data_IF_213037233689
#
_entry.id   IF_213037233689
#
_cell.length_a   1.000
_cell.length_b   1.000
_cell.length_c   1.000
_cell.angle_alpha   90.00
_cell.angle_beta   90.00
_cell.angle_gamma   90.00
#
_symmetry.space_group_name_H-M   'P 1'
#
loop_
_entity.id
_entity.type
_entity.pdbx_description
1 polymer ?
#
# COMPACT_ATOMS: atom_id res chain seq x y z
N UNK A 1 2.58 2.49 -18.18
CA UNK A 1 3.84 3.59 -18.21
C UNK A 1 4.50 3.86 -16.74
N UNK A 2 5.83 4.58 -17.04
CA UNK A 2 6.59 4.06 -16.07
C UNK A 2 5.67 4.92 -14.47
N UNK A 3 5.94 5.14 -13.38
CA UNK A 3 5.55 5.12 -12.55
C UNK A 3 6.58 5.81 -11.90
N UNK A 4 6.67 7.04 -10.98
CA UNK A 4 7.54 7.98 -10.35
C UNK A 4 8.26 6.91 -8.93
N UNK A 5 9.62 6.49 -9.16
CA UNK A 5 10.35 5.91 -7.93
C UNK A 5 11.45 7.05 -7.84
N UNK A 6 11.70 6.67 -6.31
CA UNK A 6 13.24 7.75 -5.74
C UNK A 6 14.43 6.93 -6.10
N UNK A 7 14.65 5.75 -6.08
CA UNK A 7 15.86 4.76 -6.72
C UNK A 7 15.78 4.82 -8.14
N UNK A 8 16.65 5.21 -8.44
CA UNK A 8 16.97 5.25 -10.04
C UNK A 8 17.06 4.03 -10.95
N UNK A 9 18.12 3.06 -9.73
CA UNK A 9 17.97 1.81 -10.17
C UNK A 9 16.65 0.75 -10.26
N UNK A 10 15.63 1.46 -9.90
CA UNK A 10 14.43 0.90 -9.83
C UNK A 10 13.32 1.49 -10.92
N UNK A 11 13.00 0.29 -11.57
CA UNK A 11 11.85 0.85 -12.48
C UNK A 11 10.63 0.12 -12.30
N UNK A 12 9.84 1.00 -11.53
CA UNK A 12 8.09 0.29 -12.18
C UNK A 12 7.19 0.77 -13.20
N UNK A 13 6.81 -0.01 -13.73
CA UNK A 13 6.04 -0.45 -15.10
C UNK A 13 4.44 -0.35 -14.32
N UNK A 14 3.27 -0.04 -14.85
CA UNK A 14 2.23 0.17 -14.49
C UNK A 14 0.98 0.46 -15.56
N UNK A 15 -0.23 -0.74 -15.57
CA UNK A 15 -1.21 -0.79 -16.52
C UNK A 15 -2.64 -0.98 -15.65
N UNK A 16 -3.55 0.02 -16.45
CA UNK A 16 -4.81 -0.08 -15.52
C UNK A 16 -5.45 0.61 -14.98
N UNK A 17 -6.47 0.78 -14.65
CA UNK A 17 -6.85 2.09 -13.55
C UNK A 17 -6.08 2.23 -12.42
N UNK A 18 -5.52 3.99 -12.05
CA UNK A 18 -4.85 3.98 -11.05
C UNK A 18 -5.15 3.46 -9.39
N UNK A 19 -4.53 2.73 -8.55
CA UNK A 19 -4.44 2.39 -7.40
C UNK A 19 -4.99 3.49 -6.67
N UNK A 20 -5.92 3.98 -5.54
CA UNK A 20 -6.08 4.67 -4.94
C UNK A 20 -5.72 4.52 -3.93
N UNK A 21 -4.71 5.71 -2.90
CA UNK A 21 -4.14 5.69 -1.54
C UNK A 21 -4.84 5.37 -0.69
N UNK A 22 -6.08 5.98 -0.20
CA UNK A 22 -7.02 6.07 0.04
C UNK A 22 -7.54 4.37 0.58
N UNK A 23 -7.93 3.24 -0.31
CA UNK A 23 -8.65 2.32 -0.40
C UNK A 23 -7.92 1.66 -0.83
N UNK A 24 -7.22 1.52 -2.04
CA UNK A 24 -6.88 -0.09 -2.98
C UNK A 24 -5.16 -0.11 -2.35
N UNK A 25 -4.70 0.37 -1.98
CA UNK A 25 -3.45 -0.21 -1.10
C UNK A 25 -4.09 -1.01 0.70
N UNK A 26 -4.58 -0.20 1.34
CA UNK A 26 -5.38 -0.89 2.76
C UNK A 26 -5.86 -2.06 2.37
N UNK A 27 -6.63 -2.45 1.37
CA UNK A 27 -7.06 -3.69 1.06
C UNK A 27 -6.24 -4.72 0.34
N UNK A 28 -5.17 -4.09 -0.07
CA UNK A 28 -4.21 -5.27 -0.67
C UNK A 28 -3.30 -5.53 0.40
N UNK A 29 -2.70 -4.64 1.05
CA UNK A 29 -2.45 -4.78 2.47
C UNK A 29 -2.88 -5.85 3.23
N UNK A 30 -4.78 -6.16 3.42
CA UNK A 30 -4.94 -6.35 4.44
C UNK A 30 -5.49 -8.66 3.58
N UNK A 31 -5.06 -7.83 2.39
CA UNK A 31 -5.22 -9.47 1.69
C UNK A 31 -3.62 -10.08 1.82
N UNK A 32 -2.51 -9.31 1.58
CA UNK A 32 -1.46 -9.71 2.15
C UNK A 32 -1.12 -10.46 3.90
N UNK A 33 -2.07 -9.54 4.50
CA UNK A 33 -2.56 -9.75 5.84
C UNK A 33 -3.35 -11.98 5.91
N UNK A 34 -3.87 -11.74 5.34
CA UNK A 34 -4.68 -12.94 5.41
C UNK A 34 -3.50 -13.72 4.82
N UNK A 35 -3.11 -13.62 3.73
CA UNK A 35 -2.29 -14.38 2.77
C UNK A 35 -1.29 -15.33 3.75
N UNK A 36 -1.05 -14.55 4.88
CA UNK A 36 -0.17 -15.30 6.13
C UNK A 36 -0.29 -16.66 6.73
N UNK A 37 -1.60 -16.64 6.62
CA UNK A 37 -2.05 -18.28 6.58
C UNK A 37 -2.54 -19.16 6.14
N UNK A 38 -2.16 -19.01 3.88
CA UNK A 38 -2.40 -19.73 2.93
C UNK A 38 -1.25 -20.20 2.64
N UNK A 39 -1.25 -21.33 2.28
CA UNK A 39 0.08 -21.79 1.52
C UNK A 39 -0.31 -20.65 -0.16
N UNK A 40 1.05 -20.11 -0.15
CA UNK A 40 1.77 -19.75 -1.48
C UNK A 40 0.50 -20.47 -2.75
N UNK A 41 0.19 -19.79 -3.59
CA UNK A 41 -0.71 -20.54 -4.38
C UNK A 41 -2.05 -20.82 -4.44
N UNK A 42 -2.53 -20.66 -3.50
CA UNK A 42 -3.84 -21.15 -2.49
C UNK A 42 -4.59 -20.22 -2.33
N UNK A 43 -6.06 -20.34 -2.89
CA UNK A 43 -6.88 -19.31 -3.05
C UNK A 43 -6.94 -18.57 -1.79
N UNK A 44 -7.16 -17.56 -1.29
CA UNK A 44 -7.23 -16.82 0.19
C UNK A 44 -8.62 -16.67 0.22
N UNK A 45 -9.71 -17.26 1.82
CA UNK A 45 -10.83 -16.97 1.22
C UNK A 45 -11.16 -16.00 2.18
N UNK A 46 -12.39 -15.15 2.63
CA UNK A 46 -13.28 -14.77 3.28
C UNK A 46 -14.55 -13.89 3.25
N UNK A 47 -14.82 -13.01 4.23
CA UNK A 47 -15.90 -12.18 4.30
C UNK A 47 -15.96 -10.92 3.41
N UNK A 48 -16.55 -9.81 2.81
CA UNK A 48 -16.72 -9.04 2.83
C UNK A 48 -17.07 -8.19 4.39
N UNK A 49 -17.95 -8.58 5.36
CA UNK A 49 -17.67 -8.61 6.96
C UNK A 49 -16.27 -8.59 7.33
N UNK A 50 -15.68 -9.43 7.26
CA UNK A 50 -14.43 -9.47 7.70
C UNK A 50 -13.72 -8.60 7.57
N UNK A 51 -13.16 -8.33 5.83
CA UNK A 51 -12.63 -7.50 5.29
C UNK A 51 -13.00 -6.21 5.54
N UNK A 52 -13.78 -5.34 5.82
CA UNK A 52 -14.30 -4.48 6.45
C UNK A 52 -14.10 -4.21 7.67
N UNK A 53 -14.44 -4.64 8.52
CA UNK A 53 -14.10 -4.91 10.30
C UNK A 53 -12.65 -4.81 10.12
N UNK A 54 -11.89 -5.89 9.29
CA UNK A 54 -10.00 -5.97 10.06
C UNK A 54 -9.78 -4.31 9.54
N UNK A 55 -10.27 -4.06 7.73
CA UNK A 55 -9.86 -2.45 7.99
C UNK A 55 -10.51 -1.28 8.86
N UNK A 56 -11.21 -1.47 9.53
CA UNK A 56 -12.00 -0.78 10.51
C UNK A 56 -13.09 0.18 9.70
N UNK A 57 -13.70 -0.04 8.59
CA UNK A 57 -14.45 0.18 7.78
C UNK A 57 -15.79 0.23 8.31
N UNK A 58 -16.69 0.61 8.01
CA UNK A 58 -18.25 0.79 8.49
C UNK A 58 -19.12 -0.70 7.83
N UNK A 59 -19.68 -1.35 8.40
CA UNK A 59 -20.51 -2.89 8.23
C UNK A 59 -21.76 -2.24 7.35
N UNK A 60 -21.72 -2.04 6.12
CA UNK A 60 -22.98 -1.63 5.25
C UNK A 60 -22.60 -2.12 3.57
N UNK A 61 -23.57 -2.20 3.14
CA UNK A 61 -23.39 -2.27 1.62
C UNK A 61 -22.55 -1.41 0.99
N UNK A 62 -22.47 0.17 1.30
CA UNK A 62 -21.69 1.22 0.69
C UNK A 62 -20.35 0.21 0.62
N UNK A 63 -20.28 -0.09 1.78
CA UNK A 63 -18.23 -0.25 1.72
C UNK A 63 -17.75 -1.84 1.69
N UNK A 64 -19.17 -2.43 1.31
CA UNK A 64 -18.92 -3.46 0.80
C UNK A 64 -18.87 -3.43 -0.59
N UNK A 65 -19.37 -2.63 -1.37
CA UNK A 65 -19.78 -2.42 -2.77
C UNK A 65 -18.22 -1.89 -2.84
N UNK A 66 -17.41 -0.62 -2.53
CA UNK A 66 -16.17 0.08 -2.35
C UNK A 66 -15.37 -0.88 -2.31
N UNK A 67 -15.20 -2.10 -1.34
CA UNK A 67 -14.25 -3.58 -1.41
C UNK A 67 -14.52 -4.07 -2.04
N UNK A 68 -15.60 -4.51 -2.83
CA UNK A 68 -15.40 -4.96 -4.20
C UNK A 68 -14.89 -4.24 -5.45
N UNK A 69 -15.21 -2.94 -5.48
CA UNK A 69 -14.50 -2.01 -6.78
C UNK A 69 -13.00 -2.26 -6.60
N UNK A 70 -12.45 -2.26 -5.02
CA UNK A 70 -11.06 -2.39 -4.75
C UNK A 70 -10.45 -3.32 -5.10
N UNK A 71 -11.02 -4.46 -4.65
CA UNK A 71 -10.36 -6.31 -5.56
C UNK A 71 -10.51 -6.07 -7.04
N UNK A 72 -11.61 -5.96 -7.68
CA UNK A 72 -12.11 -5.21 -9.30
C UNK A 72 -10.59 -4.69 -10.00
N UNK A 73 -10.20 -3.55 -8.89
CA UNK A 73 -9.23 -3.00 -9.67
C UNK A 73 -7.92 -3.63 -9.72
N UNK A 74 -7.66 -4.49 -8.24
CA UNK A 74 -6.38 -4.68 -8.29
C UNK A 74 -5.88 -6.02 -9.38
N UNK A 75 -7.24 -6.65 -9.44
CA UNK A 75 -7.03 -7.74 -10.33
C UNK A 75 -6.95 -7.03 -11.69
N UNK A 76 -7.69 -6.33 -12.29
CA UNK A 76 -7.40 -5.53 -12.93
C UNK A 76 -5.68 -4.49 -13.50
N UNK A 77 -5.03 -4.96 -12.94
CA UNK A 77 -3.74 -4.36 -13.33
C UNK A 77 -2.88 -5.37 -13.39
N UNK A 78 -1.73 -4.15 -14.00
CA UNK A 78 -0.48 -5.16 -14.63
C UNK A 78 1.07 -4.23 -14.54
N UNK A 79 1.63 -4.96 -13.18
CA UNK A 79 2.70 -4.22 -12.40
C UNK A 79 3.98 -4.83 -12.60
N UNK A 80 4.79 -4.06 -13.55
CA UNK A 80 6.29 -4.78 -13.82
C UNK A 80 6.98 -4.32 -13.07
N UNK A 81 8.07 -5.07 -12.85
CA UNK A 81 9.53 -4.38 -11.71
C UNK A 81 10.57 -4.97 -12.40
N UNK A 82 11.52 -3.50 -12.61
CA UNK A 82 12.98 -4.14 -12.75
C UNK A 82 14.37 -3.20 -11.66
N UNK A 83 14.97 -4.07 -10.92
CA UNK A 83 15.99 -3.69 -10.17
C UNK A 83 17.38 -4.52 -10.85
N UNK A 84 18.39 -3.92 -10.57
CA UNK A 84 19.55 -5.08 -10.37
C UNK A 84 19.41 -5.69 -9.39
N UNK A 85 19.30 -5.06 -8.45
CA UNK A 85 19.46 -5.71 -7.10
C UNK A 85 18.38 -7.08 -6.63
N UNK A 86 16.95 -6.70 -6.72
CA UNK A 86 15.95 -7.72 -6.97
C UNK A 86 15.63 -8.68 -7.88
N UNK A 87 15.97 -8.15 -8.96
CA UNK A 87 15.84 -9.36 -10.54
C UNK A 87 14.68 -7.98 -11.16
N UNK A 88 14.37 -9.17 -12.11
CA UNK A 88 13.16 -8.61 -12.82
C UNK A 88 11.96 -9.20 -12.35
N UNK A 89 10.52 -8.69 -12.40
CA UNK A 89 8.98 -9.44 -12.20
C UNK A 89 8.61 -8.99 -13.23
N UNK A 90 8.06 -9.88 -14.43
CA UNK A 90 7.58 -9.46 -15.42
C UNK A 90 6.01 -9.18 -15.00
N UNK A 91 5.20 -8.34 -15.60
CA UNK A 91 4.36 -7.85 -16.03
C UNK A 91 2.31 -8.42 -15.02
N UNK A 92 2.51 -8.75 -14.16
CA UNK A 92 1.83 -9.10 -13.12
C UNK A 92 0.36 -8.35 -12.77
N UNK A 93 -1.11 -9.32 -12.53
CA UNK A 93 -1.44 -8.35 -11.91
C UNK A 93 -1.69 -8.58 -10.27
N UNK A 94 -1.80 -7.55 -9.85
CA UNK A 94 -1.57 -8.00 -7.99
C UNK A 94 -2.39 -8.83 -7.12
N UNK A 95 -3.72 -9.19 -7.89
CA UNK A 95 -4.63 -10.17 -7.96
C UNK A 95 -4.98 -10.50 -9.28
N UNK A 96 -4.16 -12.15 -9.04
CA UNK A 96 -4.62 -13.29 -10.10
C UNK A 96 -5.56 -13.26 -10.80
N UNK A 97 -6.49 -13.72 -9.31
CA UNK A 97 -8.12 -13.87 -9.46
C UNK A 97 -8.96 -13.32 -8.13
N UNK A 98 -10.02 -13.01 -8.50
CA UNK A 98 -10.86 -12.28 -7.59
C UNK A 98 -12.98 -13.53 -8.04
N UNK A 99 -12.94 -13.57 -6.94
CA UNK A 99 -14.59 -14.33 -7.21
C UNK A 99 -15.06 -13.97 -5.86
N UNK A 100 -16.72 -14.19 -6.04
CA UNK A 100 -17.61 -14.22 -5.17
C UNK A 100 -18.28 -15.65 -5.56
N UNK A 101 -18.08 -16.38 -4.46
CA UNK A 101 -18.63 -17.64 -3.92
C UNK A 101 -20.54 -16.97 -3.30
N UNK A 102 -21.81 -17.94 -3.81
CA UNK A 102 -22.41 -17.94 -3.18
C UNK A 102 -23.18 -16.48 -2.87
N UNK A 103 -22.68 -15.71 -3.62
CA UNK A 103 -23.43 -14.44 -3.75
C UNK A 103 -24.76 -14.25 -3.33
N UNK A 104 -25.47 -13.30 -2.61
CA UNK A 104 -26.59 -13.29 -2.33
C UNK A 104 -26.98 -14.48 -1.13
N UNK A 105 -26.29 -15.34 -0.79
CA UNK A 105 -26.63 -16.11 0.53
C UNK A 105 -25.64 -15.96 1.35
N UNK A 106 -26.02 -16.16 2.96
CA UNK A 106 -25.69 -16.16 4.09
C UNK A 106 -23.91 -16.89 4.08
N UNK A 107 -23.84 -17.81 2.90
CA UNK A 107 -22.52 -18.86 2.72
C UNK A 107 -21.50 -17.80 1.86
N UNK A 108 -21.66 -16.76 1.50
CA UNK A 108 -21.68 -15.56 0.31
C UNK A 108 -19.65 -15.46 0.72
N UNK A 109 -18.68 -16.06 0.24
CA UNK A 109 -16.87 -15.51 0.23
C UNK A 109 -16.80 -14.58 -0.69
N UNK A 110 -15.83 -13.95 -0.58
CA UNK A 110 -14.39 -13.65 -1.16
C UNK A 110 -13.34 -14.78 -1.34
N UNK A 111 -13.07 -14.99 -2.54
CA UNK A 111 -11.63 -15.67 -3.03
C UNK A 111 -11.16 -14.77 -3.75
N UNK A 112 -9.25 -14.47 -3.43
CA UNK A 112 -8.76 -13.87 -4.31
C UNK A 112 -7.43 -15.00 -4.06
N UNK A 113 -6.72 -15.10 -5.54
CA UNK A 113 -5.64 -16.02 -5.43
C UNK A 113 -4.38 -14.83 -5.89
N UNK A 114 -3.21 -15.05 -5.42
CA UNK A 114 -1.94 -14.23 -5.37
C UNK A 114 -1.20 -14.51 -6.32
N UNK A 115 -0.73 -14.23 -7.09
CA UNK A 115 0.21 -14.85 -8.16
C UNK A 115 1.69 -15.57 -7.75
N UNK A 116 1.99 -16.43 -7.92
CA UNK A 116 3.39 -17.06 -7.20
C UNK A 116 4.52 -16.30 -7.05
N UNK A 117 4.53 -15.76 -8.60
CA UNK A 117 5.55 -15.08 -8.85
C UNK A 117 5.74 -13.44 -8.09
N UNK A 118 4.96 -13.15 -7.61
CA UNK A 118 5.14 -12.19 -6.79
C UNK A 118 5.80 -12.37 -5.12
N UNK A 119 5.96 -13.43 -4.90
CA UNK A 119 7.20 -14.14 -4.13
C UNK A 119 8.36 -13.11 -4.33
N UNK A 120 8.74 -13.12 -5.69
CA UNK A 120 10.00 -11.78 -5.37
C UNK A 120 10.30 -11.12 -5.04
N UNK A 121 8.48 -10.29 -4.41
CA UNK A 121 8.88 -9.11 -4.14
C UNK A 121 9.15 -8.61 -2.91
N UNK A 122 9.31 -10.38 -2.11
CA UNK A 122 9.45 -10.57 -0.78
C UNK A 122 10.29 -11.20 -0.53
N UNK A 123 11.35 -11.68 -2.08
CA UNK A 123 12.77 -12.74 -1.35
C UNK A 123 13.66 -12.05 -0.82
N UNK A 124 14.15 -12.56 -0.19
CA UNK A 124 15.73 -12.13 1.16
C UNK A 124 15.13 -11.28 2.00
N UNK A 125 15.84 -9.94 2.25
CA UNK A 125 15.68 -8.86 3.46
C UNK A 125 15.06 -8.42 2.92
N UNK A 126 14.47 -7.64 1.58
CA UNK A 126 14.62 -6.77 0.77
C UNK A 126 12.95 -5.76 0.57
N UNK A 127 12.11 -5.94 2.17
CA UNK A 127 11.33 -5.53 2.46
C UNK A 127 10.44 -4.96 3.52
N UNK A 128 9.94 -4.32 3.57
CA UNK A 128 9.45 -3.56 5.31
C UNK A 128 8.52 -4.75 6.09
N UNK A 129 8.43 -4.68 7.17
CA UNK A 129 7.77 -5.16 7.90
C UNK A 129 6.96 -3.73 9.10
N UNK A 130 5.74 -3.68 9.38
CA UNK A 130 5.21 -2.82 9.91
C UNK A 130 3.77 -3.69 10.86
N UNK A 131 3.28 -2.49 12.29
CA UNK A 131 2.13 -3.39 12.94
C UNK A 131 0.96 -2.90 12.15
N UNK A 132 0.44 -3.82 11.86
CA UNK A 132 -0.86 -3.22 10.63
C UNK A 132 -2.03 -2.59 11.26
N UNK A 133 -2.37 -2.73 12.75
CA UNK A 133 -3.22 -2.10 12.83
C UNK A 133 -2.89 -0.85 13.62
N UNK A 134 -1.57 -0.23 13.33
CA UNK A 134 -1.20 0.77 13.66
C UNK A 134 -1.02 1.86 12.05
N UNK A 135 -0.48 1.19 11.16
CA UNK A 135 -0.60 1.13 9.82
C UNK A 135 -1.46 1.40 9.36
N UNK A 136 -2.93 0.77 9.34
CA UNK A 136 -3.81 1.45 8.71
C UNK A 136 -4.99 1.90 9.22
N UNK A 137 -4.09 2.98 10.22
CA UNK A 137 -4.84 4.04 10.92
C UNK A 137 -4.40 5.63 10.28
N UNK A 138 -3.07 5.14 9.68
CA UNK A 138 -2.46 6.70 9.35
C UNK A 138 -3.41 6.95 7.72
N UNK A 139 -3.31 8.59 7.64
CA UNK A 139 -3.61 8.91 6.56
C UNK A 139 -2.82 8.48 5.14
N UNK A 140 -2.92 8.54 4.05
CA UNK A 140 -2.43 8.13 2.97
C UNK A 140 -0.61 8.53 2.84
N UNK A 141 -0.94 9.88 3.11
CA UNK A 141 0.53 10.91 3.01
C UNK A 141 1.51 10.25 4.30
N UNK A 142 0.40 10.16 5.33
CA UNK A 142 1.96 9.39 6.26
C UNK A 142 1.89 7.83 6.14
N UNK A 143 1.64 7.26 5.73
CA UNK A 143 1.56 5.43 5.50
C UNK A 143 3.16 5.80 4.61
N UNK A 144 2.93 6.89 3.02
CA UNK A 144 3.76 7.15 2.21
C UNK A 144 4.83 7.61 3.02
N UNK A 145 5.11 8.21 3.96
CA UNK A 145 6.00 8.46 4.74
C UNK A 145 6.58 7.34 5.50
N UNK A 146 5.96 7.16 6.34
CA UNK A 146 6.50 5.66 6.59
C UNK A 146 6.76 4.34 6.01
N UNK A 147 6.66 4.57 4.95
CA UNK A 147 6.94 3.52 3.83
C UNK A 147 8.66 3.89 3.34
N UNK A 148 8.63 5.33 3.32
CA UNK A 148 10.19 5.84 2.93
C UNK A 148 11.01 5.69 4.14
N UNK A 149 10.56 5.94 5.15
CA UNK A 149 11.86 5.96 6.67
C UNK A 149 11.83 4.45 6.81
N UNK A 150 10.83 3.68 6.78
CA UNK A 150 11.05 2.00 7.35
C UNK A 150 11.93 1.24 6.13
N UNK A 151 11.84 1.34 4.91
CA UNK A 151 13.14 1.17 4.24
C UNK A 151 14.37 1.41 3.88
N UNK A 152 14.96 2.11 5.19
CA UNK A 152 16.29 2.53 5.31
C UNK A 152 16.54 1.98 6.66
N UNK A 153 18.09 1.91 6.70
CA UNK A 153 18.25 1.44 7.65
C UNK A 153 18.88 2.73 8.92
N UNK A 154 19.35 4.26 8.05
CA UNK A 154 19.03 5.25 8.57
C UNK A 154 18.45 6.32 7.65
N UNK A 155 17.15 6.64 7.90
CA UNK A 155 16.25 7.60 6.84
C UNK A 155 17.09 8.53 7.01
N UNK A 156 17.42 8.78 5.25
CA UNK A 156 17.97 9.86 4.80
C UNK A 156 16.73 10.75 4.72
N UNK A 157 16.61 12.01 5.30
CA UNK A 157 16.03 13.55 4.44
C UNK A 157 15.25 13.49 3.52
N UNK A 158 14.20 13.41 3.08
CA UNK A 158 13.42 13.86 1.89
C UNK A 158 12.81 15.09 1.84
N UNK A 159 13.42 15.11 0.40
CA UNK A 159 13.14 16.67 0.04
C UNK A 159 11.48 16.55 0.17
N UNK A 160 10.68 17.77 0.38
CA UNK A 160 9.00 17.98 0.30
C UNK A 160 8.91 18.00 -0.83
N UNK A 161 9.84 18.51 -1.77
CA UNK A 161 9.37 18.41 -3.77
C UNK A 161 9.50 16.72 -4.02
N UNK A 162 10.31 15.90 -3.47
CA UNK A 162 10.29 14.67 -3.71
C UNK A 162 9.40 14.00 -2.94
N UNK A 163 8.96 14.12 -1.86
CA UNK A 163 7.25 13.93 -1.19
C UNK A 163 6.61 13.63 -2.24
N UNK A 164 6.60 14.64 -2.87
CA UNK A 164 4.96 15.29 -3.54
C UNK A 164 5.27 14.39 -4.24
N UNK A 165 6.08 14.35 -5.23
CA UNK A 165 6.42 13.34 -6.45
C UNK A 165 6.19 11.50 -5.80
N UNK A 166 6.49 11.33 -5.20
CA UNK A 166 6.33 10.28 -4.55
C UNK A 166 5.05 9.94 -4.03
N UNK A 167 4.15 10.95 -3.38
CA UNK A 167 2.93 10.67 -2.95
C UNK A 167 1.71 10.81 -4.34
N UNK A 168 1.74 11.45 -5.49
CA UNK A 168 2.20 11.85 -6.64
C UNK A 168 0.61 12.34 -6.43
N UNK A 169 0.45 13.98 -5.30
CA UNK A 169 0.04 14.71 -4.85
C UNK A 169 0.16 16.07 -6.11
N UNK A 170 -1.04 16.54 -6.38
CA UNK A 170 -1.44 17.53 -7.86
C UNK A 170 -1.52 19.18 -6.63
N UNK A 171 -0.80 18.81 -5.36
CA UNK A 171 -1.13 20.11 -4.45
C UNK A 171 0.32 20.88 -5.15
N UNK A 172 0.02 22.23 -5.97
CA UNK A 172 0.82 22.96 -6.74
C UNK A 172 1.39 24.27 -5.51
N UNK A 173 0.92 23.92 -4.69
CA UNK A 173 1.13 25.51 -3.33
C UNK A 173 2.00 24.89 -2.78
N UNK A 174 3.35 25.30 -2.73
CA UNK A 174 4.36 24.52 -1.63
C UNK A 174 3.84 25.05 -0.19
N UNK A 175 3.15 25.68 0.45
CA UNK A 175 2.62 26.10 1.64
C UNK A 175 2.18 25.07 2.38
N UNK A 176 0.88 24.77 1.39
CA UNK A 176 -0.38 23.62 1.61
C UNK A 176 0.51 22.35 1.43
N UNK A 177 1.38 22.04 0.98
CA UNK A 177 2.27 20.66 0.70
C UNK A 177 3.06 20.48 2.45
N UNK A 178 3.32 21.31 2.48
CA UNK A 178 4.16 21.73 3.56
C UNK A 178 3.29 21.28 4.90
N UNK A 179 2.19 22.31 5.07
CA UNK A 179 1.37 21.89 6.01
C UNK A 179 0.80 20.67 6.31
N UNK A 180 0.59 19.77 4.62
CA UNK A 180 -0.20 18.48 5.07
C UNK A 180 1.21 17.32 5.21
N UNK A 181 2.33 17.52 5.15
CA UNK A 181 3.62 17.15 5.79
C UNK A 181 4.02 17.02 7.32
N UNK A 182 3.27 18.40 7.61
CA UNK A 182 3.41 18.76 9.14
C UNK A 182 2.33 17.86 10.17
N UNK A 183 1.18 17.66 9.50
CA UNK A 183 0.25 16.74 9.86
C UNK A 183 0.61 15.56 9.63
N UNK A 184 0.45 14.45 8.69
CA UNK A 184 1.56 13.68 8.79
C UNK A 184 2.59 13.34 9.52
N UNK A 185 3.59 14.36 9.58
CA UNK A 185 4.66 13.51 11.08
C UNK A 185 4.12 13.82 12.17
N UNK A 186 3.39 14.39 12.61
CA UNK A 186 2.36 14.64 13.98
C UNK A 186 1.60 13.49 14.11
N UNK A 187 0.63 12.27 13.44
CA UNK A 187 0.16 11.53 12.63
C UNK A 187 1.40 10.59 13.28
N UNK A 188 2.14 10.34 12.27
CA UNK A 188 3.40 8.97 12.43
C UNK A 188 3.76 9.13 13.83
N UNK A 189 4.18 10.36 14.06
CA UNK A 189 4.39 10.14 16.04
C UNK A 189 3.48 9.61 16.84
N UNK A 190 2.14 10.29 16.76
CA UNK A 190 1.37 9.66 17.38
C UNK A 190 1.11 8.29 17.53
N UNK A 191 1.17 7.63 16.06
CA UNK A 191 0.93 6.40 16.11
C UNK A 191 1.74 5.14 16.82
N UNK A 192 2.96 5.95 17.23
CA UNK A 192 4.03 5.21 17.78
C UNK A 192 4.60 4.08 17.04
N UNK A 193 4.90 4.33 15.52
CA UNK A 193 5.44 3.90 14.52
C UNK A 193 6.53 4.07 14.40
N UNK A 194 7.35 5.43 14.74
CA UNK A 194 8.46 6.32 14.28
C UNK A 194 8.27 6.96 16.07
N UNK A 195 10.04 6.65 16.59
CA UNK A 195 10.38 7.98 18.13
C UNK A 195 9.99 9.31 17.63
N UNK A 196 10.05 10.15 16.09
CA UNK A 196 9.98 10.85 15.76
C UNK A 196 10.03 11.58 14.40
N UNK A 197 9.11 12.28 13.82
CA UNK A 197 9.16 12.76 12.50
C UNK A 197 9.22 14.72 11.95
N UNK A 198 9.84 15.11 11.69
CA UNK A 198 9.66 16.91 11.30
C UNK A 198 9.85 17.01 10.31
N UNK A 199 9.37 18.40 9.79
CA UNK A 199 10.02 18.83 8.70
C UNK A 199 11.13 20.00 9.14
N UNK A 200 12.28 20.33 8.55
CA UNK A 200 13.28 21.54 8.92
C UNK A 200 14.07 21.72 7.19
N UNK A 201 13.81 23.21 6.98
CA UNK A 201 14.53 23.46 5.46
C UNK A 201 14.09 23.02 4.34
N UNK A 202 12.96 22.49 4.18
CA UNK A 202 12.35 21.48 2.96
C UNK A 202 12.81 20.02 3.05
N UNK A 203 13.36 19.34 4.13
CA UNK A 203 13.40 18.32 4.08
C UNK A 203 12.29 17.71 5.28
N UNK A 204 12.32 16.84 5.21
CA UNK A 204 11.19 15.63 6.20
C UNK A 204 12.23 14.88 6.54
N UNK A 205 12.54 14.64 8.04
CA UNK A 205 13.31 14.04 8.86
C UNK A 205 12.74 13.19 9.23
N UNK A 206 12.93 11.90 10.37
CA UNK A 206 12.34 10.57 10.87
C UNK A 206 13.63 10.32 11.42
N UNK A 207 13.54 10.14 12.99
CA UNK A 207 13.74 9.11 14.07
C UNK A 207 12.88 7.96 14.20
N UNK A 208 13.25 6.74 14.01
CA UNK A 208 12.54 5.88 14.51
C UNK A 208 12.28 4.68 16.03
#
# INVERSE_FOLDING_TARGET
KVIFHVNKDVKITYTGVELRADDDELVWQQVLEYAKRTPIGEPITFTFYELCQDLGWSINGRYYTKAEECLSRLQATAMGFTSDRVGHLESVSLLHRFRVLDRGKKTSRCQVLIDEEIVVLFAGDHYTKFIWEKYRKLSPTARRMFDYFSSHREPYPLKLETFRLMCGSDSTRVKKWREQVGEACEELRGSGLVEHAWVNDDLVHCKR
#
